data_IF_007106394370
#
_entry.id   IF_007106394370
#
_cell.length_a   1.000
_cell.length_b   1.000
_cell.length_c   1.000
_cell.angle_alpha   90.00
_cell.angle_beta   90.00
_cell.angle_gamma   90.00
#
_symmetry.space_group_name_H-M   'P 1'
#
loop_
_entity.id
_entity.type
_entity.pdbx_description
1 polymer ?
#
# COMPACT_ATOMS: atom_id res chain seq x y z
N UNK A 1 3.27 17.38 -9.40
CA UNK A 1 3.64 16.34 -8.79
C UNK A 1 2.03 15.34 -7.82
N UNK A 2 2.71 14.25 -7.81
CA UNK A 2 1.07 13.00 -7.53
C UNK A 2 1.66 11.59 -8.26
N UNK A 3 1.11 11.07 -8.97
CA UNK A 3 0.86 10.24 -9.80
C UNK A 3 1.52 10.42 -10.67
N UNK A 4 2.33 9.71 -11.21
CA UNK A 4 3.29 9.61 -12.51
C UNK A 4 2.17 8.88 -14.06
N UNK A 5 2.60 8.84 -15.21
CA UNK A 5 2.35 8.16 -16.03
C UNK A 5 2.50 6.67 -15.84
N UNK A 6 4.07 6.42 -15.59
CA UNK A 6 4.06 4.93 -15.43
C UNK A 6 3.35 4.76 -14.51
N UNK A 7 2.86 5.35 -13.24
CA UNK A 7 2.08 4.66 -12.06
C UNK A 7 0.68 4.53 -12.71
N UNK A 8 0.08 5.04 -13.43
CA UNK A 8 -1.40 4.86 -14.10
C UNK A 8 -1.17 3.21 -14.71
N UNK A 9 -0.39 3.58 -15.92
CA UNK A 9 0.24 2.29 -16.59
C UNK A 9 0.08 0.92 -15.46
N UNK A 10 0.97 1.27 -14.81
CA UNK A 10 1.06 0.27 -13.85
C UNK A 10 -0.12 -0.19 -13.15
N UNK A 11 -1.39 0.58 -12.71
CA UNK A 11 -2.36 0.29 -11.99
C UNK A 11 -3.34 -0.44 -13.26
N UNK A 12 -3.05 0.22 -13.81
CA UNK A 12 -4.13 -0.82 -15.01
C UNK A 12 -3.71 -1.69 -15.47
N UNK A 13 -2.25 -2.07 -15.94
CA UNK A 13 -1.67 -3.17 -16.41
C UNK A 13 -2.62 -4.19 -15.28
N UNK A 14 -1.79 -3.81 -13.72
CA UNK A 14 -2.48 -4.66 -12.36
C UNK A 14 -4.12 -4.91 -12.58
N UNK A 15 -4.83 -3.86 -12.98
CA UNK A 15 -6.36 -4.28 -13.36
C UNK A 15 -6.63 -5.10 -14.24
N UNK A 16 -6.09 -5.23 -15.29
CA UNK A 16 -6.03 -5.97 -16.63
C UNK A 16 -5.80 -7.10 -15.79
N UNK A 17 -4.62 -7.14 -15.75
CA UNK A 17 -4.17 -9.04 -14.98
C UNK A 17 -5.14 -9.47 -14.07
N UNK A 18 -6.04 -8.83 -13.38
CA UNK A 18 -6.96 -9.20 -12.36
C UNK A 18 -8.50 -9.50 -13.12
N UNK A 19 -8.62 -8.95 -14.50
CA UNK A 19 -9.88 -8.83 -15.36
C UNK A 19 -9.48 -10.33 -15.55
N UNK A 20 -8.43 -10.69 -16.10
CA UNK A 20 -8.03 -11.95 -17.10
C UNK A 20 -8.16 -13.45 -16.37
N UNK A 21 -7.62 -12.77 -15.17
CA UNK A 21 -7.88 -14.21 -14.06
C UNK A 21 -9.21 -14.14 -13.76
N UNK A 22 -9.53 -13.32 -13.66
CA UNK A 22 -11.76 -13.34 -13.31
C UNK A 22 -12.11 -13.91 -14.74
N UNK A 23 -11.63 -13.77 -15.68
CA UNK A 23 -12.41 -14.65 -16.97
C UNK A 23 -11.77 -16.28 -16.87
N UNK A 24 -10.75 -16.46 -16.66
CA UNK A 24 -10.24 -17.39 -16.32
C UNK A 24 -10.68 -18.69 -15.34
N UNK A 25 -11.02 -18.40 -14.28
CA UNK A 25 -11.78 -18.36 -13.08
C UNK A 25 -13.25 -18.55 -13.10
N UNK A 26 -13.94 -17.82 -14.14
CA UNK A 26 -15.02 -18.11 -14.36
C UNK A 26 -15.34 -19.71 -15.71
N UNK A 27 -14.68 -19.34 -17.04
CA UNK A 27 -14.58 -20.55 -17.52
C UNK A 27 -13.82 -21.65 -16.90
N UNK A 28 -13.33 -21.76 -16.09
CA UNK A 28 -13.07 -23.39 -14.54
C UNK A 28 -14.19 -23.67 -13.58
N UNK A 29 -15.26 -22.55 -13.79
CA UNK A 29 -16.51 -22.71 -12.43
C UNK A 29 -16.09 -22.50 -11.52
N UNK A 30 -14.86 -21.55 -11.53
CA UNK A 30 -14.39 -21.22 -9.82
C UNK A 30 -15.76 -19.39 -10.25
N UNK A 31 -16.78 -19.84 -9.16
CA UNK A 31 -17.45 -18.89 -8.55
C UNK A 31 -17.02 -17.71 -7.98
N UNK A 32 -15.86 -17.87 -7.42
CA UNK A 32 -15.50 -16.97 -6.32
C UNK A 32 -14.09 -15.74 -6.68
N UNK A 33 -14.12 -15.03 -7.79
CA UNK A 33 -13.17 -14.06 -7.63
C UNK A 33 -13.47 -12.91 -7.25
N UNK A 34 -12.73 -12.39 -5.69
CA UNK A 34 -13.22 -11.40 -5.09
C UNK A 34 -12.74 -9.91 -6.03
N UNK A 35 -13.28 -9.80 -6.09
CA UNK A 35 -13.62 -7.89 -7.57
C UNK A 35 -12.45 -7.07 -6.72
N UNK A 36 -11.75 -7.15 -5.42
CA UNK A 36 -10.93 -6.49 -5.30
C UNK A 36 -9.43 -6.55 -5.46
N UNK A 37 -8.99 -5.12 -5.29
CA UNK A 37 -7.28 -5.42 -5.84
C UNK A 37 -6.72 -5.84 -4.30
N UNK A 38 -5.70 -6.45 -4.85
CA UNK A 38 -4.36 -6.86 -3.96
C UNK A 38 -3.99 -5.45 -2.97
N UNK A 39 -4.14 -6.22 -2.46
CA UNK A 39 -3.22 -5.19 -1.19
C UNK A 39 -2.23 -4.38 -1.75
N UNK A 40 -2.22 -3.19 -1.65
CA UNK A 40 -1.05 -1.94 -2.87
C UNK A 40 -1.27 -1.00 -1.81
N UNK A 41 0.04 -1.08 -0.95
CA UNK A 41 0.83 -0.40 0.15
C UNK A 41 1.25 1.41 -0.80
N UNK A 42 1.12 2.47 -0.49
CA UNK A 42 1.40 3.78 -1.59
C UNK A 42 2.37 4.40 -0.37
N UNK A 43 3.50 4.63 -0.75
CA UNK A 43 4.86 4.84 -0.13
C UNK A 43 5.37 6.27 -0.45
N UNK A 44 4.73 7.33 -0.02
CA UNK A 44 5.01 8.99 -0.06
C UNK A 44 6.49 9.01 0.14
N UNK A 45 7.44 9.18 -0.53
CA UNK A 45 9.19 9.55 0.41
C UNK A 45 9.24 11.24 0.06
N UNK A 46 10.84 10.92 0.93
CA UNK A 46 11.57 12.19 0.97
C UNK A 46 10.43 13.38 1.70
N UNK A 47 9.51 13.37 2.30
CA UNK A 47 8.38 13.95 2.65
C UNK A 47 8.82 14.87 3.97
N UNK A 48 10.47 15.10 4.02
CA UNK A 48 11.34 15.88 5.10
C UNK A 48 11.32 17.30 3.88
N UNK A 49 11.51 17.00 3.10
CA UNK A 49 11.63 17.98 1.80
C UNK A 49 10.45 19.05 1.44
N UNK A 50 9.41 18.55 2.29
CA UNK A 50 7.71 19.78 1.62
C UNK A 50 7.09 19.92 3.22
N UNK A 51 6.82 21.17 3.46
CA UNK A 51 5.82 21.70 4.31
C UNK A 51 4.69 21.28 5.02
N UNK A 52 4.76 20.68 5.42
CA UNK A 52 3.41 20.21 6.19
C UNK A 52 2.13 20.22 5.73
N UNK A 53 1.83 21.80 5.10
CA UNK A 53 0.68 21.68 4.39
C UNK A 53 0.43 21.35 3.24
N UNK A 54 1.65 21.41 2.38
CA UNK A 54 1.30 21.04 0.79
C UNK A 54 1.61 19.48 0.94
N UNK A 55 2.40 18.97 1.79
CA UNK A 55 2.10 17.05 2.02
C UNK A 55 0.83 16.41 2.12
N UNK A 56 0.19 17.36 3.47
CA UNK A 56 -1.54 17.05 3.33
C UNK A 56 -1.80 17.01 2.11
N UNK A 57 -1.84 18.25 1.40
CA UNK A 57 -2.71 18.61 0.42
C UNK A 57 -2.04 17.53 -1.07
N UNK A 58 -1.06 17.17 -1.08
CA UNK A 58 -0.57 16.04 -1.81
C UNK A 58 -1.05 14.78 -1.75
N UNK A 59 -1.12 14.51 -0.29
CA UNK A 59 -1.83 13.37 0.30
C UNK A 59 -3.08 13.70 -0.10
N UNK A 60 -4.12 14.40 -0.12
CA UNK A 60 -5.30 14.30 -0.40
C UNK A 60 -5.43 13.81 -2.30
N UNK A 61 -5.05 14.76 -2.82
CA UNK A 61 -4.24 14.30 -4.45
C UNK A 61 -4.16 13.50 -4.54
N UNK A 62 -3.08 12.79 -4.35
CA UNK A 62 -2.66 11.21 -4.73
C UNK A 62 -3.69 10.14 -4.06
N UNK A 63 -5.31 10.64 -3.03
CA UNK A 63 -6.09 9.72 -2.79
C UNK A 63 -6.95 9.94 -4.08
N UNK A 64 -7.47 11.25 -4.40
CA UNK A 64 -8.34 11.58 -5.38
C UNK A 64 -7.89 10.94 -6.73
N UNK A 65 -6.88 10.51 -7.33
CA UNK A 65 -5.91 10.64 -8.16
C UNK A 65 -6.22 8.81 -8.32
N UNK A 66 -6.11 8.19 -7.04
CA UNK A 66 -6.35 6.45 -6.69
C UNK A 66 -7.75 6.70 -6.95
N UNK A 67 -8.54 6.97 -6.37
CA UNK A 67 -10.12 7.17 -6.63
C UNK A 67 -10.74 7.22 -7.55
N UNK A 68 -9.95 7.63 -8.17
CA UNK A 68 -10.56 8.25 -9.94
C UNK A 68 -10.14 7.08 -11.03
N UNK A 69 -8.71 6.75 -10.75
CA UNK A 69 -8.12 5.47 -11.85
C UNK A 69 -8.58 4.23 -11.22
N UNK A 70 -9.03 3.64 -10.35
CA UNK A 70 -9.24 2.49 -9.65
C UNK A 70 -10.50 1.83 -9.98
N UNK A 71 -10.74 0.91 -10.94
CA UNK A 71 -11.50 0.19 -11.52
C UNK A 71 -12.86 -0.23 -10.28
N UNK A 72 -11.80 -0.45 -9.11
CA UNK A 72 -11.86 -1.69 -8.20
C UNK A 72 -11.94 -1.01 -7.11
N UNK A 73 -12.75 -1.31 -5.66
CA UNK A 73 -12.08 -0.80 -4.69
C UNK A 73 -10.77 -1.45 -3.58
N UNK A 74 -10.13 -0.45 -3.67
CA UNK A 74 -8.68 -0.87 -3.24
C UNK A 74 -9.04 -1.43 -1.72
N UNK A 75 -8.75 -2.83 -1.08
CA UNK A 75 -9.01 -3.09 0.15
C UNK A 75 -8.70 -2.34 1.12
N UNK A 76 -9.09 -1.31 1.97
CA UNK A 76 -8.79 -0.62 3.06
C UNK A 76 -7.32 0.11 3.05
N UNK A 77 -6.19 0.82 2.19
CA UNK A 77 -4.61 0.86 2.27
C UNK A 77 -4.66 1.89 2.30
N UNK A 78 -3.84 2.44 3.83
CA UNK A 78 -3.50 3.63 4.06
C UNK A 78 -2.27 4.32 2.72
N UNK A 79 -2.37 5.31 2.95
CA UNK A 79 -1.31 5.94 1.80
C UNK A 79 -0.28 6.69 3.23
N UNK A 80 0.96 5.42 3.03
CA UNK A 80 2.33 5.67 4.18
C UNK A 80 2.87 7.10 3.82
N UNK A 81 3.32 7.72 4.71
CA UNK A 81 4.19 9.07 4.86
C UNK A 81 5.41 8.68 5.26
N UNK A 82 6.78 8.11 4.25
CA UNK A 82 7.70 8.46 4.89
C UNK A 82 8.60 9.46 4.59
N UNK A 83 9.25 9.60 5.38
CA UNK A 83 10.87 10.36 5.81
C UNK A 83 12.18 9.01 6.23
N UNK A 84 13.18 9.55 5.44
CA UNK A 84 14.05 8.64 5.65
C UNK A 84 15.28 9.62 6.92
N UNK A 85 14.58 10.52 7.13
CA UNK A 85 15.38 11.26 8.34
C UNK A 85 14.34 10.73 9.57
N UNK A 86 14.85 10.44 10.73
CA UNK A 86 14.16 10.37 12.02
C UNK A 86 13.91 11.49 12.32
N UNK A 87 12.65 11.71 13.16
CA UNK A 87 12.38 12.95 13.17
C UNK A 87 11.84 14.29 12.78
N UNK A 88 12.13 13.73 11.14
CA UNK A 88 11.42 14.83 10.21
C UNK A 88 10.63 14.13 9.33
N UNK A 89 9.10 15.18 9.48
CA UNK A 89 8.06 14.94 8.51
C UNK A 89 6.93 14.53 9.53
N UNK A 90 5.67 14.28 9.13
CA UNK A 90 4.45 14.33 9.40
C UNK A 90 4.55 12.84 10.64
N UNK A 91 4.27 13.04 11.67
CA UNK A 91 3.98 12.12 12.68
C UNK A 91 5.30 11.83 13.16
N UNK A 92 6.54 11.98 12.64
CA UNK A 92 7.83 11.27 13.23
C UNK A 92 8.82 11.70 14.33
N UNK A 93 7.74 12.51 15.67
CA UNK A 93 7.67 12.69 17.21
C UNK A 93 6.85 11.86 17.31
N UNK A 94 7.04 11.40 18.75
CA UNK A 94 6.36 10.92 19.80
C UNK A 94 6.80 10.82 20.76
N UNK A 95 6.83 11.09 21.63
CA UNK A 95 6.87 11.69 23.55
C UNK A 95 7.98 11.73 23.61
N UNK A 96 8.69 13.07 22.87
CA UNK A 96 10.07 13.25 22.86
C UNK A 96 10.87 12.63 21.68
N UNK A 97 10.37 11.08 21.48
CA UNK A 97 11.41 10.13 20.58
C UNK A 97 11.27 10.65 19.30
N UNK A 98 12.21 10.95 18.25
CA UNK A 98 12.40 11.09 16.65
C UNK A 98 12.07 8.99 16.52
N UNK A 99 11.05 9.23 15.48
CA UNK A 99 10.62 8.10 14.59
C UNK A 99 10.74 8.45 13.49
N UNK A 100 11.51 7.43 12.72
CA UNK A 100 11.53 7.93 11.37
C UNK A 100 10.02 6.63 10.52
N UNK A 101 9.96 7.50 9.80
CA UNK A 101 9.12 6.44 9.37
C UNK A 101 9.06 4.80 8.20
N UNK A 102 10.49 5.10 7.94
CA UNK A 102 11.59 4.27 7.75
C UNK A 102 11.40 2.55 8.54
N UNK A 103 11.39 3.09 9.82
CA UNK A 103 10.90 1.87 11.01
C UNK A 103 9.49 1.76 10.92
N UNK A 104 8.47 2.08 10.52
CA UNK A 104 7.22 1.98 10.35
C UNK A 104 6.75 1.60 9.74
N UNK A 105 7.57 1.64 8.19
CA UNK A 105 7.51 0.86 7.21
C UNK A 105 7.80 -0.67 7.25
N UNK A 106 9.37 -0.55 8.20
CA UNK A 106 9.62 -1.83 8.15
C UNK A 106 8.91 -2.77 9.09
N UNK A 107 8.42 -2.52 9.77
CA UNK A 107 7.46 -3.04 10.95
C UNK A 107 5.77 -3.68 9.81
N UNK A 108 5.54 -2.89 8.99
CA UNK A 108 4.69 -3.06 8.16
C UNK A 108 4.64 -3.97 7.20
N UNK A 109 6.07 -4.07 6.65
CA UNK A 109 6.56 -5.41 5.71
C UNK A 109 7.19 -6.56 6.78
N UNK A 110 7.57 -6.60 7.96
CA UNK A 110 8.12 -7.28 8.55
C UNK A 110 6.49 -8.04 9.14
N UNK A 111 5.21 -7.78 9.02
CA UNK A 111 4.11 -8.72 9.72
C UNK A 111 3.52 -8.92 8.62
N UNK A 112 3.47 -8.77 7.29
CA UNK A 112 3.44 -9.52 6.16
C UNK A 112 3.86 -10.81 5.61
N UNK A 113 5.65 -10.94 6.30
CA UNK A 113 6.14 -11.63 6.21
C UNK A 113 5.55 -13.22 6.84
N UNK A 114 5.02 -14.14 5.95
CA UNK A 114 4.74 -15.49 6.69
C UNK A 114 5.22 -16.10 7.96
N UNK A 115 5.35 -16.30 9.09
CA UNK A 115 5.91 -16.88 10.13
C UNK A 115 6.44 -18.07 9.79
N UNK A 116 7.70 -18.37 9.86
CA UNK A 116 7.97 -19.46 9.16
C UNK A 116 7.37 -20.58 10.31
N UNK A 117 7.70 -20.47 11.33
CA UNK A 117 7.31 -21.64 12.65
C UNK A 117 5.85 -21.64 12.80
N UNK A 118 5.05 -21.02 12.01
CA UNK A 118 2.91 -21.27 12.36
C UNK A 118 3.02 -22.57 11.80
N UNK A 119 3.54 -23.40 10.79
CA UNK A 119 3.18 -24.59 10.00
C UNK A 119 3.90 -25.87 11.25
N UNK A 120 4.90 -25.56 12.34
CA UNK A 120 5.49 -26.70 13.51
C UNK A 120 4.29 -27.13 14.12
N UNK A 121 3.43 -26.54 14.61
CA UNK A 121 2.63 -27.10 15.48
C UNK A 121 1.34 -27.87 15.41
N UNK A 122 1.50 -29.08 14.58
CA UNK A 122 0.29 -30.03 14.44
C UNK A 122 0.95 -31.62 14.24
N UNK A 123 1.93 -31.64 14.85
CA UNK A 123 2.53 -33.32 15.09
C UNK A 123 3.07 -33.59 16.74
N UNK A 124 1.80 -33.79 17.52
CA UNK A 124 2.11 -34.79 18.27
C UNK A 124 1.30 -35.75 17.99
N UNK A 125 2.07 -36.69 18.19
CA UNK A 125 1.70 -38.19 17.92
C UNK A 125 1.10 -38.53 19.34
#
# INVERSE_FOLDING_TARGET
>A
HGLKSADFEFLDMLQEALDANAELAKAHGLNRVKNTLPPIQIVLTKCDLVKQKDLARRVLMVRQQLSTSLRREPSSLPVMLVSAKPGVGFNNVRHNTAKGGVLELQRELAALVPNPMAGKASSKW
#
